data_IF_901952211371
#
_entry.id   IF_901952211371
#
_cell.length_a   1.000
_cell.length_b   1.000
_cell.length_c   1.000
_cell.angle_alpha   90.00
_cell.angle_beta   90.00
_cell.angle_gamma   90.00
#
_symmetry.space_group_name_H-M   'P 1'
#
loop_
_entity.id
_entity.type
_entity.pdbx_description
1 polymer ?
#
# COMPACT_ATOMS: atom_id res chain seq x y z
N UNK A 1 -46.52 6.13 34.12
CA UNK A 1 -46.15 4.52 34.57
C UNK A 1 -44.75 4.54 33.12
N UNK A 2 -45.37 4.91 32.12
CA UNK A 2 -44.59 4.76 31.06
C UNK A 2 -43.79 5.32 30.46
N UNK A 3 -43.83 6.51 30.76
CA UNK A 3 -42.33 7.59 30.72
C UNK A 3 -41.25 6.63 32.23
N UNK A 4 -41.06 6.08 32.99
CA UNK A 4 -40.70 5.89 33.46
C UNK A 4 -39.37 4.69 32.81
N UNK A 5 -40.46 3.71 32.19
CA UNK A 5 -39.94 2.70 31.81
C UNK A 5 -39.14 2.65 30.35
N UNK A 6 -39.49 3.88 29.57
CA UNK A 6 -38.68 4.90 28.48
C UNK A 6 -37.33 5.10 29.13
N UNK A 7 -37.94 6.28 30.01
CA UNK A 7 -36.09 6.78 30.52
C UNK A 7 -35.27 5.44 31.21
N UNK A 8 -35.53 3.87 31.81
CA UNK A 8 -34.88 3.27 32.05
C UNK A 8 -34.21 2.46 31.11
N UNK A 9 -35.10 2.83 29.62
CA UNK A 9 -34.00 2.01 28.67
C UNK A 9 -33.18 2.93 27.96
N UNK A 10 -33.16 3.95 28.21
CA UNK A 10 -32.29 5.12 27.61
C UNK A 10 -31.08 5.28 28.59
N UNK A 11 -30.70 4.50 30.02
CA UNK A 11 -29.48 4.26 30.69
C UNK A 11 -28.33 4.15 29.70
N UNK A 12 -27.31 5.05 29.20
CA UNK A 12 -26.36 4.72 28.61
C UNK A 12 -25.40 4.02 29.28
N UNK A 13 -25.12 2.32 28.59
CA UNK A 13 -24.23 1.67 29.28
C UNK A 13 -22.86 2.18 29.20
N UNK A 14 -22.05 1.63 30.66
CA UNK A 14 -21.27 2.20 30.94
C UNK A 14 -20.26 2.57 30.06
N UNK A 15 -20.24 4.52 30.08
CA UNK A 15 -19.73 4.56 29.47
C UNK A 15 -18.42 4.92 30.16
N UNK A 16 -17.70 3.91 28.76
CA UNK A 16 -15.43 4.06 29.13
C UNK A 16 -15.39 5.66 29.31
N UNK A 17 -14.48 5.84 30.29
CA UNK A 17 -13.97 7.11 30.75
C UNK A 17 -13.54 7.56 29.70
N UNK A 18 -13.28 8.88 29.52
CA UNK A 18 -12.75 9.19 28.11
C UNK A 18 -11.71 9.35 28.57
N UNK A 19 -10.87 9.60 29.69
CA UNK A 19 -9.26 8.98 29.63
C UNK A 19 -8.87 7.68 29.95
N UNK A 20 -9.28 7.50 29.89
CA UNK A 20 -9.53 5.49 30.01
C UNK A 20 -8.97 5.48 28.37
N UNK A 21 -10.26 5.94 27.67
CA UNK A 21 -10.45 5.53 26.03
C UNK A 21 -9.15 6.02 25.14
N UNK A 22 -8.83 7.09 26.04
CA UNK A 22 -7.87 8.35 25.09
C UNK A 22 -6.40 7.55 25.64
N UNK A 23 -6.29 6.35 26.64
CA UNK A 23 -5.05 6.18 27.03
C UNK A 23 -4.83 4.73 26.28
N UNK A 24 -6.36 3.79 26.25
CA UNK A 24 -6.04 3.05 24.89
C UNK A 24 -5.54 3.25 23.69
N UNK A 25 -6.22 4.30 22.89
CA UNK A 25 -5.79 4.99 21.81
C UNK A 25 -4.23 5.29 21.52
N UNK A 26 -4.10 5.76 22.78
CA UNK A 26 -2.59 5.71 22.81
C UNK A 26 -1.80 5.01 22.85
N UNK A 27 -1.64 3.78 23.68
CA UNK A 27 -1.18 2.63 23.71
C UNK A 27 -1.34 1.60 22.38
N UNK A 28 -2.53 1.97 21.65
CA UNK A 28 -2.50 1.14 20.53
C UNK A 28 -1.64 2.12 19.30
N UNK A 29 -1.29 2.95 19.53
CA UNK A 29 -0.80 3.66 18.41
C UNK A 29 0.71 3.57 18.30
N UNK A 30 1.02 3.27 19.96
CA UNK A 30 2.74 3.43 20.06
C UNK A 30 2.86 1.67 19.65
N UNK A 31 1.96 0.80 19.69
CA UNK A 31 2.03 -0.71 19.63
C UNK A 31 1.99 -0.92 18.09
N UNK A 32 1.63 -0.08 17.48
CA UNK A 32 1.38 0.28 15.45
C UNK A 32 2.54 0.50 15.11
N UNK A 33 2.95 1.56 15.97
CA UNK A 33 4.17 2.46 15.46
C UNK A 33 5.59 1.20 15.74
N UNK A 34 5.61 0.46 16.49
CA UNK A 34 6.42 -0.65 16.78
C UNK A 34 6.30 -1.92 16.00
N UNK A 35 4.95 -2.28 15.71
CA UNK A 35 4.88 -2.46 14.88
C UNK A 35 5.72 -2.87 12.99
N UNK A 36 5.16 -1.48 12.86
CA UNK A 36 5.70 -0.95 11.41
C UNK A 36 6.83 -1.09 11.43
N UNK A 37 7.57 -0.68 12.34
CA UNK A 37 9.13 -0.43 12.33
C UNK A 37 9.41 -1.32 12.06
N UNK A 38 9.51 -2.78 12.98
CA UNK A 38 9.72 -4.01 13.26
C UNK A 38 9.71 -4.72 11.31
N UNK A 39 8.15 -4.66 11.04
CA UNK A 39 7.48 -4.75 9.37
C UNK A 39 9.04 -4.08 8.13
N UNK A 40 9.10 -3.17 8.49
CA UNK A 40 9.88 -2.20 7.64
C UNK A 40 11.94 -2.43 7.60
N UNK A 41 12.13 -3.18 9.03
CA UNK A 41 13.30 -4.34 9.00
C UNK A 41 13.53 -5.37 8.89
N UNK A 42 12.60 -6.00 8.67
CA UNK A 42 12.40 -7.23 8.61
C UNK A 42 12.64 -7.30 6.90
N UNK A 43 11.46 -6.41 6.13
CA UNK A 43 11.39 -6.08 4.82
C UNK A 43 12.94 -5.70 4.01
N UNK A 44 13.35 -4.77 4.77
CA UNK A 44 14.45 -4.35 4.36
C UNK A 44 16.11 -5.34 4.45
N UNK A 45 16.00 -6.78 5.70
CA UNK A 45 16.89 -7.68 5.70
C UNK A 45 16.40 -9.04 4.73
N UNK A 46 15.44 -9.28 4.50
CA UNK A 46 14.56 -10.26 3.80
C UNK A 46 15.55 -10.09 2.26
N UNK A 47 16.39 -10.61 2.04
CA UNK A 47 16.69 -10.75 0.82
C UNK A 47 15.63 -11.86 -0.45
N UNK A 48 15.76 -11.42 -1.89
CA UNK A 48 14.87 -12.80 -2.36
C UNK A 48 16.09 -13.00 -3.28
N UNK A 49 15.74 -14.14 -4.42
CA UNK A 49 16.57 -15.00 -4.82
C UNK A 49 17.79 -13.98 -5.93
N UNK A 50 16.89 -12.56 -6.27
CA UNK A 50 17.44 -11.65 -7.40
C UNK A 50 18.55 -10.62 -6.43
N UNK A 51 19.06 -11.02 -5.02
CA UNK A 51 19.90 -10.33 -4.37
C UNK A 51 19.31 -9.41 -3.92
N UNK A 52 17.93 -8.72 -4.04
CA UNK A 52 17.35 -6.90 -3.71
C UNK A 52 16.56 -7.77 -2.43
N UNK A 53 16.64 -6.75 -1.50
CA UNK A 53 15.82 -6.74 -0.20
C UNK A 53 14.35 -6.77 -1.02
N UNK A 54 13.44 -7.47 0.30
CA UNK A 54 12.01 -7.35 -0.07
C UNK A 54 11.49 -5.79 -0.07
N UNK A 55 11.80 -4.84 0.58
CA UNK A 55 11.70 -3.71 0.29
C UNK A 55 11.88 -3.17 -1.05
N UNK A 56 13.35 -3.01 -1.31
CA UNK A 56 13.83 -2.82 -2.62
C UNK A 56 12.32 -3.55 -3.61
N UNK A 57 12.50 -4.56 -3.71
CA UNK A 57 10.91 -5.10 -4.54
C UNK A 57 9.97 -4.42 -4.62
N UNK A 58 9.53 -4.29 -3.34
CA UNK A 58 8.19 -3.59 -3.20
C UNK A 58 8.37 -1.90 -4.27
N UNK A 59 9.06 -1.35 -3.17
CA UNK A 59 9.66 0.00 -4.04
C UNK A 59 9.48 -0.87 -5.67
N UNK A 60 10.14 -1.34 -6.25
CA UNK A 60 10.39 -1.54 -7.88
C UNK A 60 8.70 -1.94 -8.31
N UNK A 61 8.12 -2.70 -7.36
CA UNK A 61 6.61 -3.36 -7.88
C UNK A 61 5.97 -1.96 -8.34
N UNK A 62 6.01 -0.91 -7.41
CA UNK A 62 5.46 0.34 -7.29
C UNK A 62 5.49 0.76 -8.42
N UNK A 63 6.91 1.52 -8.80
CA UNK A 63 7.41 2.08 -10.19
C UNK A 63 7.20 1.52 -11.13
N UNK A 64 7.47 -0.03 -11.62
CA UNK A 64 6.50 -0.87 -12.98
C UNK A 64 4.92 -0.80 -12.96
N UNK A 65 4.49 -0.52 -11.83
CA UNK A 65 2.82 -0.01 -11.48
C UNK A 65 2.63 0.82 -11.93
N UNK A 66 2.92 2.17 -11.90
CA UNK A 66 2.77 3.74 -11.69
C UNK A 66 3.06 3.60 -13.59
N UNK A 67 4.39 3.03 -13.76
CA UNK A 67 4.93 3.49 -15.43
C UNK A 67 3.69 2.67 -16.52
N UNK A 68 2.87 2.00 -15.85
CA UNK A 68 1.94 0.67 -16.89
C UNK A 68 1.00 2.40 -16.60
N UNK A 69 0.14 2.87 -15.49
CA UNK A 69 -0.46 3.42 -15.75
C UNK A 69 -0.49 4.69 -16.06
N UNK A 70 0.80 5.23 -16.29
CA UNK A 70 1.52 6.64 -17.37
C UNK A 70 1.50 5.91 -18.34
N UNK A 71 1.72 4.43 -19.36
CA UNK A 71 1.51 4.07 -20.28
C UNK A 71 0.13 3.95 -20.68
N UNK A 72 -0.87 3.62 -19.97
CA UNK A 72 -1.79 3.35 -20.65
C UNK A 72 -3.07 4.94 -20.59
N UNK A 73 -2.54 6.03 -19.94
CA UNK A 73 -3.00 7.59 -20.09
C UNK A 73 -2.65 8.13 -21.54
N UNK A 74 -1.35 7.82 -21.54
CA UNK A 74 -0.90 7.99 -22.48
C UNK A 74 -0.90 7.37 -24.22
N UNK A 75 -1.39 5.74 -23.84
CA UNK A 75 -2.34 5.60 -25.12
C UNK A 75 -3.67 5.94 -25.23
N UNK A 76 -4.30 5.97 -24.06
CA UNK A 76 -5.48 6.68 -24.17
C UNK A 76 -5.34 7.96 -24.89
N UNK A 77 -4.95 9.13 -24.62
CA UNK A 77 -4.65 9.91 -24.94
C UNK A 77 -4.07 9.94 -26.81
N UNK A 78 -3.86 9.47 -26.96
CA UNK A 78 -2.85 8.81 -28.68
C UNK A 78 -4.06 8.41 -29.07
N UNK A 79 -4.82 7.51 -28.72
CA UNK A 79 -6.63 6.93 -29.59
C UNK A 79 -7.24 8.15 -29.90
N UNK A 80 -7.78 8.69 -29.01
CA UNK A 80 -8.46 9.64 -28.68
C UNK A 80 -8.27 11.09 -29.78
N UNK A 81 -6.66 10.98 -29.63
CA UNK A 81 -6.52 12.10 -30.67
C UNK A 81 -6.57 12.15 -32.60
N UNK A 82 -6.04 10.61 -32.32
CA UNK A 82 -6.44 9.96 -33.70
C UNK A 82 -7.95 9.90 -33.97
N UNK A 83 -8.81 9.73 -33.35
CA UNK A 83 -10.24 9.65 -33.36
C UNK A 83 -10.73 10.89 -34.34
N UNK A 84 -10.05 11.89 -33.71
CA UNK A 84 -10.74 13.47 -33.62
C UNK A 84 -9.99 14.13 -34.78
N UNK A 85 -8.32 13.74 -35.20
CA UNK A 85 -7.73 14.38 -36.54
C UNK A 85 -8.12 13.89 -37.91
N UNK A 86 -8.64 15.00 -38.58
CA UNK A 86 -9.26 14.86 -40.40
C UNK A 86 -8.05 14.09 -40.67
N UNK A 87 -8.50 12.73 -41.75
CA UNK A 87 -7.68 11.77 -42.57
C UNK A 87 -7.45 12.52 -43.93
N UNK A 88 -6.12 12.61 -44.56
CA UNK A 88 -4.86 11.84 -43.43
C UNK A 88 -4.61 12.77 -42.77
N UNK A 89 -3.72 12.54 -41.73
CA UNK A 89 -2.83 13.18 -40.39
C UNK A 89 -2.07 14.00 -41.20
N UNK A 90 -1.89 15.31 -41.28
CA UNK A 90 -0.56 15.88 -41.28
C UNK A 90 0.46 15.29 -40.87
N UNK A 91 1.56 14.80 -41.31
CA UNK A 91 2.85 14.38 -40.66
C UNK A 91 2.93 14.81 -39.76
N UNK A 92 2.41 14.62 -38.37
CA UNK A 92 2.41 15.38 -37.49
C UNK A 92 4.10 14.85 -36.74
N UNK A 93 4.78 15.58 -36.28
CA UNK A 93 6.17 15.40 -35.43
C UNK A 93 6.20 14.29 -34.65
N UNK A 94 4.66 13.39 -33.94
CA UNK A 94 4.79 12.18 -33.52
C UNK A 94 4.96 10.85 -34.19
N UNK A 95 5.57 11.11 -35.53
CA UNK A 95 6.06 10.27 -36.05
C UNK A 95 7.52 10.27 -35.86
N UNK A 96 7.96 11.21 -35.82
CA UNK A 96 9.38 11.58 -35.60
C UNK A 96 10.39 10.91 -33.83
N UNK A 97 8.89 10.60 -33.00
CA UNK A 97 9.47 9.69 -31.58
C UNK A 97 9.14 8.56 -31.63
N UNK A 98 9.01 7.63 -33.11
CA UNK A 98 8.74 6.52 -32.40
C UNK A 98 7.79 5.48 -31.57
N UNK A 99 6.88 6.54 -30.55
CA UNK A 99 5.84 6.45 -30.02
C UNK A 99 4.39 6.14 -30.83
N UNK A 100 4.77 4.73 -31.47
CA UNK A 100 3.58 3.86 -31.97
C UNK A 100 2.40 3.55 -31.13
N UNK A 101 1.17 3.59 -30.89
CA UNK A 101 0.29 3.10 -30.16
C UNK A 101 0.61 1.21 -30.12
N UNK A 102 1.23 1.13 -31.01
CA UNK A 102 1.70 -0.48 -30.92
C UNK A 102 2.61 -1.08 -29.57
N UNK A 103 3.47 0.11 -30.40
CA UNK A 103 4.96 0.27 -29.35
C UNK A 103 4.44 0.31 -27.72
N UNK A 104 3.30 1.24 -27.74
CA UNK A 104 3.09 1.18 -25.91
C UNK A 104 2.45 0.33 -25.71
N UNK A 105 1.34 -0.73 -26.45
CA UNK A 105 0.97 -1.70 -26.05
C UNK A 105 2.23 -3.15 -25.44
N UNK A 106 2.63 -3.30 -26.36
CA UNK A 106 4.12 -4.15 -26.14
C UNK A 106 4.88 -3.87 -25.23
N UNK A 107 4.99 -2.09 -24.70
CA UNK A 107 5.67 -2.22 -23.65
C UNK A 107 4.85 -2.25 -22.35
N UNK A 108 3.77 -2.24 -22.21
CA UNK A 108 2.60 -2.06 -21.01
C UNK A 108 2.52 -4.01 -20.96
N UNK A 109 2.20 -4.89 -22.03
CA UNK A 109 2.69 -6.34 -21.79
C UNK A 109 3.82 -6.87 -21.15
N UNK A 110 4.82 -6.23 -21.68
CA UNK A 110 6.42 -6.64 -21.06
C UNK A 110 6.25 -6.44 -19.44
N UNK A 111 5.88 -5.08 -19.22
CA UNK A 111 5.88 -4.66 -17.57
C UNK A 111 4.57 -4.94 -17.21
N UNK A 112 3.78 -5.73 -17.28
CA UNK A 112 2.97 -6.44 -16.61
C UNK A 112 2.96 -7.86 -16.28
N UNK A 113 3.92 -8.49 -17.34
CA UNK A 113 4.91 -9.88 -17.05
C UNK A 113 5.04 -9.36 -15.80
N UNK A 114 6.24 -8.65 -15.76
CA UNK A 114 7.78 -8.15 -14.79
C UNK A 114 6.43 -8.26 -13.63
N UNK A 115 5.51 -7.19 -13.43
CA UNK A 115 4.62 -6.95 -12.40
C UNK A 115 4.45 -8.57 -11.66
N UNK A 116 3.65 -9.24 -12.63
CA UNK A 116 3.71 -10.51 -11.81
C UNK A 116 4.46 -11.19 -11.53
N UNK A 117 5.81 -10.99 -11.96
CA UNK A 117 6.83 -11.84 -11.51
C UNK A 117 7.52 -11.09 -10.28
N UNK A 118 7.37 -9.87 -9.88
CA UNK A 118 7.30 -9.11 -8.53
C UNK A 118 6.79 -9.49 -7.24
N UNK A 119 5.45 -9.59 -8.00
CA UNK A 119 4.34 -9.74 -7.04
C UNK A 119 4.41 -11.32 -6.47
N UNK A 120 4.38 -12.20 -7.47
CA UNK A 120 4.87 -14.17 -6.94
C UNK A 120 6.20 -13.54 -5.78
N UNK A 121 7.44 -13.32 -6.36
CA UNK A 121 8.80 -13.01 -5.61
C UNK A 121 8.24 -12.49 -3.95
N UNK A 122 7.55 -11.85 -3.97
CA UNK A 122 6.50 -10.31 -2.75
C UNK A 122 6.15 -11.66 -2.08
N UNK A 123 5.08 -12.48 -2.70
CA UNK A 123 3.97 -13.51 -1.60
C UNK A 123 5.12 -14.66 -1.35
N UNK A 124 5.86 -15.20 -2.09
CA UNK A 124 6.97 -15.75 -1.14
C UNK A 124 7.72 -15.50 -0.72
N UNK A 125 8.21 -14.29 -0.31
CA UNK A 125 9.00 -13.94 0.71
C UNK A 125 8.08 -14.22 1.66
N UNK A 126 6.87 -12.91 1.81
CA UNK A 126 6.32 -12.63 3.04
C UNK A 126 5.22 -14.07 3.03
N UNK A 127 5.25 -15.43 2.36
CA UNK A 127 5.03 -16.47 2.71
C UNK A 127 5.96 -17.32 3.64
N UNK A 128 7.00 -17.42 3.64
CA UNK A 128 8.15 -17.37 3.93
C UNK A 128 9.17 -16.98 5.49
N UNK A 129 9.19 -15.67 5.83
CA UNK A 129 9.25 -14.90 6.23
C UNK A 129 8.55 -14.56 7.37
N UNK A 130 9.26 -15.22 9.01
CA UNK A 130 8.87 -14.59 10.09
C UNK A 130 9.37 -13.40 10.33
N UNK A 131 8.16 -12.03 11.02
CA UNK A 131 8.76 -11.59 11.59
C UNK A 131 9.73 -11.82 12.85
N UNK A 132 10.84 -11.31 12.88
CA UNK A 132 12.06 -11.70 13.93
C UNK A 132 11.56 -11.70 15.21
N UNK A 133 11.33 -12.11 16.14
CA UNK A 133 11.06 -12.74 17.44
C UNK A 133 9.55 -11.53 18.02
N UNK A 134 8.61 -11.58 17.53
CA UNK A 134 7.62 -10.57 17.79
C UNK A 134 7.47 -10.74 19.76
N UNK A 135 8.30 -10.13 20.21
CA UNK A 135 8.42 -10.55 21.50
C UNK A 135 9.69 -10.62 22.37
N UNK A 136 10.97 -10.26 21.59
CA UNK A 136 12.51 -10.37 22.21
C UNK A 136 13.06 -9.27 22.07
N UNK A 137 12.07 -8.00 21.67
CA UNK A 137 12.31 -6.53 21.63
C UNK A 137 11.27 -5.61 22.29
N UNK A 138 9.76 -6.28 22.75
CA UNK A 138 9.29 -4.95 23.43
C UNK A 138 9.65 -3.87 24.20
N UNK A 139 9.59 -2.48 23.84
CA UNK A 139 9.84 -1.62 25.23
C UNK A 139 9.31 -2.23 26.13
N UNK A 140 9.94 -2.49 27.13
CA UNK A 140 8.99 -2.54 28.32
C UNK A 140 7.86 -1.21 28.37
N UNK A 141 6.62 -1.49 28.05
CA UNK A 141 5.23 -0.76 28.82
C UNK A 141 5.78 0.60 30.15
N UNK A 142 5.59 1.44 29.63
CA UNK A 142 5.71 2.10 30.47
C UNK A 142 5.41 1.54 31.82
N UNK A 143 5.76 1.26 32.92
CA UNK A 143 5.16 0.84 34.39
C UNK A 143 4.37 1.37 34.82
N UNK A 144 2.94 1.23 34.79
CA UNK A 144 1.46 1.77 35.02
C UNK A 144 1.94 2.88 36.29
N UNK A 145 2.38 3.90 36.17
CA UNK A 145 2.62 5.36 36.99
C UNK A 145 1.45 4.83 38.29
N UNK A 146 1.61 4.34 38.75
CA UNK A 146 0.87 4.26 40.16
C UNK A 146 0.55 5.23 40.65
N UNK A 147 -1.02 5.85 40.75
CA UNK A 147 -1.61 6.36 41.94
C UNK A 147 -1.64 8.08 41.66
N UNK A 148 -2.55 8.51 41.13
CA UNK A 148 -3.38 9.51 42.15
C UNK A 148 -4.98 9.08 41.93
#
# INVERSE_FOLDING_TARGET
VLDSVLMERMKPGPQEEPDRLLRRIASNHAELECLVIEIHRTNARTLLPSGRSLIETMAHRETVNRRIEHLKTLLGRLVAKAIHEPWPPARSKVQALRLTPQAIRNEINALTVELRDLDRSIDHANGSTELGAWGAGRPALPAKAGGF
#
